data_IF_830847699969
#
_entry.id   IF_830847699969
#
_cell.length_a   1.000
_cell.length_b   1.000
_cell.length_c   1.000
_cell.angle_alpha   90.00
_cell.angle_beta   90.00
_cell.angle_gamma   90.00
#
_symmetry.space_group_name_H-M   'P 1'
#
loop_
_entity.id
_entity.type
_entity.pdbx_description
1 polymer ?
#
# COMPACT_ATOMS: atom_id res chain seq x y z
N UNK A 1 -7.84 30.55 -34.17
CA UNK A 1 -7.96 30.03 -33.10
C UNK A 1 -8.24 28.04 -33.05
N UNK A 2 -7.21 28.39 -33.69
CA UNK A 2 -6.97 26.60 -33.68
C UNK A 2 -5.96 25.32 -32.64
N UNK A 3 -4.83 25.99 -32.23
CA UNK A 3 -3.80 26.09 -31.63
C UNK A 3 -3.75 26.36 -30.38
N UNK A 4 -4.74 27.12 -29.83
CA UNK A 4 -5.69 26.91 -28.32
C UNK A 4 -5.64 25.94 -27.83
N UNK A 5 -6.79 25.60 -28.47
CA UNK A 5 -7.48 24.42 -27.66
C UNK A 5 -6.73 23.11 -28.19
N UNK A 6 -5.41 23.12 -28.58
CA UNK A 6 -4.71 21.76 -28.45
C UNK A 6 -3.99 21.75 -27.22
N UNK A 7 -3.25 22.81 -26.68
CA UNK A 7 -2.47 23.18 -25.50
C UNK A 7 -3.54 23.00 -24.61
N UNK A 8 -4.74 23.24 -24.68
CA UNK A 8 -5.10 22.88 -22.86
C UNK A 8 -5.71 21.36 -22.82
N UNK A 9 -5.80 20.35 -23.94
CA UNK A 9 -6.30 19.16 -24.17
C UNK A 9 -4.94 18.31 -23.81
N UNK A 10 -4.37 18.77 -23.88
CA UNK A 10 -2.26 18.10 -23.57
C UNK A 10 -1.93 18.30 -21.96
N UNK A 11 -2.67 18.76 -21.06
CA UNK A 11 -2.51 19.10 -19.91
C UNK A 11 -3.61 17.88 -18.76
N UNK A 12 -4.08 17.20 -19.38
CA UNK A 12 -5.47 16.76 -18.67
C UNK A 12 -5.58 15.39 -18.71
N UNK A 13 -4.28 14.51 -19.31
CA UNK A 13 -3.72 13.11 -19.49
C UNK A 13 -3.07 12.24 -17.89
N UNK A 14 -2.60 13.12 -17.29
CA UNK A 14 -1.63 12.53 -16.46
C UNK A 14 -2.08 13.18 -14.83
N UNK A 15 -3.38 13.49 -14.61
CA UNK A 15 -4.10 12.99 -13.20
C UNK A 15 -3.91 11.05 -13.04
N UNK A 16 -2.48 10.61 -12.72
CA UNK A 16 -1.78 9.42 -11.82
C UNK A 16 -3.38 9.87 -11.17
N UNK A 17 -4.24 9.09 -10.83
CA UNK A 17 -5.14 8.99 -9.49
C UNK A 17 -3.51 8.19 -8.88
N UNK A 18 -3.25 8.39 -7.63
CA UNK A 18 -2.35 7.94 -6.79
C UNK A 18 -3.27 6.87 -6.02
N UNK A 19 -2.42 5.37 -6.19
CA UNK A 19 -3.47 4.31 -5.52
C UNK A 19 -3.25 4.82 -4.01
N UNK A 20 -5.14 5.07 -3.80
CA UNK A 20 -5.20 5.30 -2.28
C UNK A 20 -5.45 4.74 -1.79
N UNK A 21 -5.19 4.07 -0.43
CA UNK A 21 -4.92 3.64 0.78
C UNK A 21 -3.92 2.40 0.46
N UNK A 22 -4.56 0.84 0.69
CA UNK A 22 -3.60 -0.66 1.33
C UNK A 22 -3.18 -0.80 -0.28
N UNK A 23 -3.27 -0.28 -1.06
CA UNK A 23 -3.21 -0.62 -3.00
C UNK A 23 -1.81 -0.03 -3.02
N UNK A 24 -1.11 0.92 -2.17
CA UNK A 24 -0.10 1.74 -2.84
C UNK A 24 1.42 0.55 -2.80
N UNK A 25 1.26 -0.67 -1.77
CA UNK A 25 2.29 -1.08 -1.88
C UNK A 25 2.75 -2.35 -2.80
N UNK A 26 1.07 -2.50 -3.60
CA UNK A 26 1.76 -3.70 -4.56
C UNK A 26 2.47 -3.57 -5.22
N UNK A 27 3.24 -4.51 -6.07
CA UNK A 27 4.18 -4.14 -6.93
C UNK A 27 5.52 -3.88 -6.71
N UNK A 28 5.71 -3.45 -5.08
CA UNK A 28 7.02 -2.36 -4.52
C UNK A 28 7.83 -3.60 -3.56
N UNK A 29 8.97 -3.75 -3.82
CA UNK A 29 9.82 -4.85 -2.81
C UNK A 29 9.45 -3.78 -1.50
N UNK A 30 9.71 -5.55 -0.58
CA UNK A 30 9.04 -5.27 0.65
C UNK A 30 10.20 -4.28 1.31
N UNK A 31 11.66 -4.40 1.02
CA UNK A 31 12.74 -3.93 1.81
C UNK A 31 12.57 -2.58 1.57
N UNK A 32 11.82 -1.98 0.47
CA UNK A 32 11.35 -0.84 0.31
C UNK A 32 10.33 0.22 1.15
N UNK A 33 9.57 -1.07 1.74
CA UNK A 33 8.34 -0.57 2.84
C UNK A 33 9.19 -0.70 4.14
N UNK A 34 9.81 -1.59 4.43
CA UNK A 34 10.73 -1.63 5.50
C UNK A 34 11.83 -0.30 5.73
N UNK A 35 12.23 0.09 4.91
CA UNK A 35 13.03 1.03 4.78
C UNK A 35 12.17 2.41 5.40
N UNK A 36 11.41 2.69 4.49
CA UNK A 36 10.26 3.29 4.96
C UNK A 36 9.40 3.53 6.22
N UNK A 37 8.53 2.64 6.49
CA UNK A 37 7.83 2.44 7.65
C UNK A 37 8.07 1.41 8.60
N UNK A 38 9.63 0.92 8.41
CA UNK A 38 10.10 0.39 9.87
C UNK A 38 9.93 -1.73 9.90
N UNK A 39 10.20 -2.26 10.91
CA UNK A 39 10.33 -3.90 10.66
C UNK A 39 8.64 -3.92 11.21
N UNK A 40 8.00 -4.98 10.35
CA UNK A 40 6.76 -5.56 10.31
C UNK A 40 6.52 -6.07 12.07
N UNK A 41 5.44 -5.70 12.62
CA UNK A 41 5.15 -6.88 13.99
C UNK A 41 4.78 -7.96 13.51
N UNK A 42 4.31 -8.60 12.59
CA UNK A 42 4.17 -10.10 11.98
C UNK A 42 5.16 -10.49 10.94
N UNK A 43 5.82 -11.83 11.05
CA UNK A 43 6.94 -12.16 9.61
C UNK A 43 6.86 -13.72 10.27
N UNK A 44 6.47 -13.95 8.58
CA UNK A 44 6.01 -15.26 8.70
C UNK A 44 6.41 -15.93 7.04
N UNK A 45 7.16 -16.85 6.81
CA UNK A 45 7.72 -17.41 5.94
C UNK A 45 7.24 -18.74 5.71
N UNK A 46 6.16 -19.09 4.22
CA UNK A 46 5.66 -20.02 3.97
C UNK A 46 6.68 -21.12 3.35
N UNK A 47 6.53 -22.68 3.22
CA UNK A 47 7.18 -23.39 2.39
C UNK A 47 7.60 -23.13 1.31
N UNK A 48 7.06 -22.54 -0.07
CA UNK A 48 7.40 -22.29 -1.20
C UNK A 48 7.93 -21.12 -1.32
N UNK A 49 8.68 -20.57 -0.02
CA UNK A 49 9.72 -19.19 -0.26
C UNK A 49 8.79 -17.85 -0.08
N UNK A 50 7.07 -18.18 -0.67
CA UNK A 50 6.80 -16.61 -0.04
C UNK A 50 6.64 -16.45 1.32
N UNK A 51 6.32 -15.12 1.26
CA UNK A 51 6.14 -14.35 2.83
C UNK A 51 5.44 -13.83 3.30
N UNK A 52 4.17 -13.48 4.68
CA UNK A 52 3.40 -12.90 4.79
C UNK A 52 4.33 -11.79 6.01
N UNK A 53 3.70 -10.16 5.62
CA UNK A 53 4.21 -9.45 6.54
C UNK A 53 3.54 -8.74 7.07
N UNK A 54 3.40 -7.93 8.29
CA UNK A 54 1.39 -7.65 9.05
C UNK A 54 2.43 -6.45 9.61
N UNK A 55 1.95 -5.09 9.50
CA UNK A 55 2.13 -3.94 9.87
C UNK A 55 0.56 -3.26 10.92
N UNK A 56 0.65 -2.89 11.57
CA UNK A 56 -0.16 -2.11 12.20
C UNK A 56 -0.17 -0.76 11.17
N UNK A 57 -1.44 -0.43 10.52
CA UNK A 57 -2.20 0.77 9.98
C UNK A 57 -2.57 1.46 10.49
N UNK A 58 -2.21 2.93 10.34
CA UNK A 58 -2.83 4.24 11.06
C UNK A 58 -3.59 5.04 10.03
N UNK A 59 -5.21 4.75 10.57
CA UNK A 59 -6.12 4.90 9.44
C UNK A 59 -6.21 6.44 9.26
N UNK A 60 -5.81 7.74 10.63
CA UNK A 60 -5.33 8.75 10.13
C UNK A 60 -4.86 9.37 9.21
N UNK A 61 -3.39 8.58 9.17
CA UNK A 61 -2.37 9.02 8.63
C UNK A 61 -2.33 8.35 7.12
N UNK A 62 -2.88 7.39 7.29
CA UNK A 62 -3.11 6.14 5.91
C UNK A 62 -1.80 5.95 6.02
N UNK A 63 -1.14 5.33 6.86
CA UNK A 63 0.10 4.62 6.88
C UNK A 63 0.33 3.64 7.52
N UNK A 64 1.50 2.51 6.98
CA UNK A 64 1.96 1.63 7.96
C UNK A 64 2.80 2.24 9.20
N UNK A 65 2.27 1.24 10.33
CA UNK A 65 2.83 2.26 11.73
C UNK A 65 3.44 1.09 11.94
N UNK A 66 4.79 0.68 12.86
CA UNK A 66 5.17 -0.46 13.28
C UNK A 66 4.84 -0.65 14.81
N UNK A 67 3.90 0.30 15.25
CA UNK A 67 3.85 0.19 16.62
C UNK A 67 2.41 0.22 17.02
N UNK A 68 1.64 1.48 16.37
CA UNK A 68 0.49 2.28 17.25
C UNK A 68 -1.25 2.32 16.43
N UNK A 69 -0.93 1.64 15.04
CA UNK A 69 -1.77 1.59 13.89
C UNK A 69 -3.47 0.76 15.08
N UNK A 70 -4.37 1.46 14.08
CA UNK A 70 -5.28 1.09 14.97
C UNK A 70 -6.39 -0.60 13.86
N UNK A 71 -5.36 -0.88 12.93
CA UNK A 71 -6.10 -2.07 12.60
C UNK A 71 -4.66 -2.61 11.76
N UNK A 72 -4.42 -3.62 10.92
CA UNK A 72 -3.31 -4.44 10.58
C UNK A 72 -3.58 -4.76 9.20
N UNK A 73 -2.25 -4.36 8.52
CA UNK A 73 -2.42 -4.75 7.38
C UNK A 73 -1.11 -5.85 6.70
N UNK A 74 -2.28 -6.77 5.97
CA UNK A 74 -0.83 -8.06 5.92
C UNK A 74 -0.65 -7.90 4.05
N UNK A 75 0.96 -8.25 4.05
CA UNK A 75 1.44 -7.82 2.87
C UNK A 75 1.68 -9.24 2.63
N UNK A 76 1.39 -10.07 0.73
CA UNK A 76 1.75 -10.65 0.67
C UNK A 76 2.75 -10.51 0.04
N UNK A 77 3.91 -11.43 0.19
CA UNK A 77 5.20 -11.22 -0.62
C UNK A 77 5.61 -12.24 -1.00
N UNK A 78 6.06 -12.54 -2.48
CA UNK A 78 6.64 -14.04 -3.10
C UNK A 78 8.02 -13.96 -2.88
N UNK A 79 8.23 -15.00 -3.36
CA UNK A 79 9.83 -15.78 -3.51
C UNK A 79 11.13 -14.28 -3.65
N UNK A 80 10.39 -13.40 -4.46
CA UNK A 80 11.59 -12.33 -4.94
C UNK A 80 11.54 -11.14 -4.21
N UNK A 81 10.82 -11.30 -3.03
CA UNK A 81 10.64 -10.28 -2.21
C UNK A 81 9.91 -8.99 -3.21
N UNK A 82 8.68 -9.46 -3.34
CA UNK A 82 8.14 -8.22 -4.13
C UNK A 82 6.19 -8.55 -3.71
N UNK A 83 6.03 -7.90 -2.88
CA UNK A 83 4.34 -7.46 -2.59
C UNK A 83 3.32 -7.82 -3.89
N UNK A 84 2.63 -9.33 -3.63
CA UNK A 84 1.71 -9.41 -4.88
C UNK A 84 0.50 -9.13 -4.26
N UNK A 85 0.45 -9.06 -3.24
CA UNK A 85 -1.30 -8.35 -2.74
C UNK A 85 -1.19 -7.84 -1.31
N UNK A 86 -1.85 -7.11 -1.14
CA UNK A 86 -2.69 -6.36 0.34
C UNK A 86 -3.81 -6.85 0.76
N UNK A 87 -3.73 -7.33 2.04
CA UNK A 87 -5.23 -7.85 2.66
C UNK A 87 -6.01 -6.91 4.02
N UNK A 88 -6.51 -6.51 4.30
CA UNK A 88 -7.09 -5.44 5.38
C UNK A 88 -7.21 -6.25 6.67
N UNK A 89 -7.68 -6.14 7.66
CA UNK A 89 -7.67 -7.07 8.90
C UNK A 89 -9.65 -6.73 8.61
N UNK A 90 -10.57 -7.50 8.80
CA UNK A 90 -12.03 -6.94 9.26
C UNK A 90 -12.24 -5.19 10.07
N UNK A 91 -11.41 -4.85 10.78
CA UNK A 91 -11.70 -4.03 11.82
C UNK A 91 -11.00 -2.63 10.92
N UNK A 92 -10.25 -2.76 10.01
CA UNK A 92 -9.49 -1.67 9.00
C UNK A 92 -10.48 -1.65 8.16
N UNK A 93 -11.57 -2.95 7.42
CA UNK A 93 -12.53 -2.12 6.29
C UNK A 93 -13.90 -1.10 7.26
N UNK A 94 -13.48 -1.64 8.48
CA UNK A 94 -15.01 -0.72 9.36
C UNK A 94 -14.52 0.83 9.21
N UNK A 95 -12.94 0.65 9.76
CA UNK A 95 -12.73 1.85 10.22
C UNK A 95 -12.40 2.79 8.83
N UNK A 96 -11.84 2.30 8.05
CA UNK A 96 -11.56 3.28 6.76
C UNK A 96 -12.85 3.90 5.90
N UNK A 97 -13.75 2.61 6.28
CA UNK A 97 -15.30 3.44 5.43
C UNK A 97 -16.12 4.59 6.13
N UNK A 98 -15.44 5.02 7.49
CA UNK A 98 -16.50 5.74 8.45
C UNK A 98 -15.43 6.94 7.94
N UNK A 99 -14.40 7.43 6.86
CA UNK A 99 -13.74 8.57 6.69
C UNK A 99 -14.04 8.72 5.19
#
# INVERSE_FOLDING_TARGET
>A
MRNLVVLIVSVLLFACASPSGVAQWQGKPLNQVVAQYGVPHGFHKMDDGSRFAEYYYDTKTQQLDPVNGQCTITLLVNKQGIIEATHKSKDCEQQIAAH
#
